data_IF_002149418291
#
_entry.id   IF_002149418291
#
_cell.length_a   1.000
_cell.length_b   1.000
_cell.length_c   1.000
_cell.angle_alpha   90.00
_cell.angle_beta   90.00
_cell.angle_gamma   90.00
#
_symmetry.space_group_name_H-M   'P 1'
#
loop_
_entity.id
_entity.type
_entity.pdbx_description
1 polymer ?
#
# COMPACT_ATOMS: atom_id res chain seq x y z
N UNK A 1 -34.66 -17.77 -0.68
CA UNK A 1 -33.37 -17.75 -0.13
C UNK A 1 -32.84 -16.16 -0.45
N UNK A 2 -32.30 -15.53 0.42
CA UNK A 2 -32.04 -13.60 -0.32
C UNK A 2 -30.87 -14.10 -0.51
N UNK A 3 -30.24 -13.35 -1.46
CA UNK A 3 -28.73 -13.20 -1.86
C UNK A 3 -28.01 -12.77 -0.56
N UNK A 4 -26.98 -13.47 -0.18
CA UNK A 4 -25.98 -13.43 0.88
C UNK A 4 -25.22 -12.80 0.30
N UNK A 5 -25.26 -11.18 1.07
CA UNK A 5 -24.83 -10.02 0.56
C UNK A 5 -22.66 -10.74 0.75
N UNK A 6 -22.21 -10.47 -0.61
CA UNK A 6 -20.96 -10.59 0.00
C UNK A 6 -19.83 -9.19 0.01
N UNK A 7 -18.96 -9.65 0.37
CA UNK A 7 -17.66 -8.66 0.66
C UNK A 7 -16.55 -8.73 -0.71
N UNK A 8 -15.98 -7.37 -1.07
CA UNK A 8 -14.88 -7.57 -1.29
C UNK A 8 -13.79 -7.26 -0.65
N UNK A 9 -12.45 -8.01 -0.50
CA UNK A 9 -11.14 -7.77 0.18
C UNK A 9 -10.52 -7.25 -0.41
N UNK A 10 -9.82 -6.74 -0.32
CA UNK A 10 -8.38 -5.93 -0.75
C UNK A 10 -6.80 -6.17 0.27
N UNK A 11 -6.24 -6.59 -0.65
CA UNK A 11 -4.43 -6.52 0.56
C UNK A 11 -3.53 -5.91 -0.52
N UNK A 12 -2.71 -5.17 -0.30
CA UNK A 12 -1.42 -5.05 -0.99
C UNK A 12 -0.40 -4.74 -0.33
N UNK A 13 1.08 -4.82 -1.03
CA UNK A 13 2.49 -4.91 -0.55
C UNK A 13 2.62 -5.96 0.39
N UNK A 14 2.50 -6.78 0.16
CA UNK A 14 2.77 -8.41 1.07
C UNK A 14 4.45 -8.78 1.08
N UNK A 15 4.72 -8.16 0.07
CA UNK A 15 6.57 -8.50 -0.19
C UNK A 15 6.93 -10.10 0.07
N UNK A 16 6.20 -11.20 0.02
CA UNK A 16 6.58 -12.32 0.47
C UNK A 16 7.89 -12.91 -0.21
N UNK A 17 8.46 -13.42 0.86
CA UNK A 17 10.34 -13.47 0.18
C UNK A 17 11.49 -12.65 0.98
N UNK A 18 10.52 -11.11 1.22
CA UNK A 18 11.36 -10.39 1.69
C UNK A 18 11.52 -10.38 2.82
N UNK A 19 13.23 -10.18 2.99
CA UNK A 19 13.97 -10.26 4.71
C UNK A 19 15.24 -9.67 4.85
N UNK A 20 15.31 -8.31 5.28
CA UNK A 20 16.35 -7.78 5.28
C UNK A 20 16.49 -7.32 6.86
N UNK A 21 17.92 -6.40 7.33
CA UNK A 21 18.11 -5.98 8.74
C UNK A 21 17.12 -5.21 8.79
N UNK A 22 15.51 -4.53 8.46
CA UNK A 22 14.88 -3.31 8.89
C UNK A 22 13.83 -3.76 8.48
N UNK A 23 12.86 -4.60 7.57
CA UNK A 23 12.01 -4.77 6.81
C UNK A 23 12.06 -6.15 6.77
N UNK A 24 10.93 -7.22 7.56
CA UNK A 24 10.21 -8.67 7.25
C UNK A 24 8.92 -8.82 6.50
N UNK A 25 8.74 -9.72 5.42
CA UNK A 25 7.44 -10.06 5.14
C UNK A 25 6.72 -10.87 6.85
N UNK A 26 5.22 -11.21 6.98
CA UNK A 26 4.76 -11.72 8.24
C UNK A 26 3.80 -12.56 7.36
N UNK A 27 4.23 -14.03 6.93
CA UNK A 27 3.80 -14.96 6.13
C UNK A 27 2.47 -15.58 7.07
N UNK A 28 2.65 -15.71 8.86
CA UNK A 28 2.49 -15.88 10.11
C UNK A 28 1.29 -15.11 10.26
N UNK A 29 0.99 -14.06 10.55
CA UNK A 29 0.09 -13.17 10.51
C UNK A 29 -0.96 -13.41 9.25
N UNK A 30 -0.43 -13.43 8.08
CA UNK A 30 -1.58 -13.56 6.96
C UNK A 30 -1.96 -14.92 6.57
N UNK A 31 -1.16 -15.99 7.34
CA UNK A 31 -1.65 -16.98 7.36
C UNK A 31 -2.84 -17.01 8.31
N UNK A 32 -2.66 -16.07 9.24
CA UNK A 32 -4.00 -16.45 10.49
C UNK A 32 -5.07 -15.64 9.48
N UNK A 33 -4.79 -14.38 9.35
CA UNK A 33 -6.21 -14.16 8.34
C UNK A 33 -6.80 -15.08 7.52
N UNK A 34 -5.70 -15.77 6.86
CA UNK A 34 -6.16 -16.32 5.74
C UNK A 34 -7.52 -17.49 5.84
N UNK A 35 -7.32 -18.03 7.12
CA UNK A 35 -8.08 -18.77 8.03
C UNK A 35 -9.00 -17.68 8.85
N UNK A 36 -8.78 -17.15 9.22
CA UNK A 36 -10.15 -16.20 9.21
C UNK A 36 -11.08 -15.98 8.17
N UNK A 37 -10.74 -15.58 6.93
CA UNK A 37 -11.44 -15.55 5.69
C UNK A 37 -12.14 -16.98 5.55
N UNK A 38 -11.74 -18.09 6.06
CA UNK A 38 -11.88 -19.49 5.60
C UNK A 38 -13.36 -19.56 6.78
N UNK A 39 -12.93 -18.83 7.96
CA UNK A 39 -14.04 -18.93 9.14
C UNK A 39 -15.36 -18.53 8.84
N UNK A 40 -15.12 -17.16 7.78
CA UNK A 40 -16.14 -16.26 7.18
C UNK A 40 -17.03 -17.11 6.13
N UNK A 41 -16.55 -17.87 5.48
CA UNK A 41 -17.16 -18.48 4.65
C UNK A 41 -17.98 -20.11 4.94
N UNK A 42 -17.10 -20.73 6.21
CA UNK A 42 -18.17 -21.35 6.59
C UNK A 42 -18.72 -20.81 7.90
N UNK A 43 -19.36 -19.82 7.66
CA UNK A 43 -20.79 -19.35 7.98
C UNK A 43 -20.16 -18.76 9.48
N UNK A 44 -18.90 -18.79 10.36
CA UNK A 44 -18.48 -18.12 11.56
C UNK A 44 -19.28 -16.44 11.49
N UNK A 45 -20.01 -16.05 12.34
CA UNK A 45 -20.24 -14.47 12.62
C UNK A 45 -19.37 -14.05 13.17
N UNK A 46 -18.36 -13.15 12.36
CA UNK A 46 -17.46 -11.82 13.18
C UNK A 46 -18.20 -10.28 13.46
N UNK A 47 -18.14 -9.98 14.52
CA UNK A 47 -18.58 -8.71 14.75
C UNK A 47 -17.61 -8.04 15.22
N UNK A 48 -17.56 -6.69 13.47
CA UNK A 48 -16.52 -5.68 14.22
C UNK A 48 -17.15 -4.33 14.75
N UNK A 49 -16.57 -3.80 15.72
CA UNK A 49 -16.68 -3.02 16.70
C UNK A 49 -16.89 -1.85 15.72
N UNK A 50 -17.37 -0.74 15.79
CA UNK A 50 -17.54 0.66 15.49
C UNK A 50 -17.26 1.97 16.27
N UNK A 51 -17.98 1.99 17.00
CA UNK A 51 -17.98 2.63 18.19
C UNK A 51 -18.53 3.41 17.73
N UNK A 52 -17.90 4.95 18.28
CA UNK A 52 -18.15 5.94 18.02
C UNK A 52 -17.97 6.58 16.53
N UNK A 53 -17.27 5.94 15.54
CA UNK A 53 -17.04 5.53 14.34
C UNK A 53 -18.86 5.35 13.64
N UNK A 54 -19.45 4.63 14.39
CA UNK A 54 -20.76 3.89 13.92
C UNK A 54 -21.75 5.14 13.46
N UNK A 55 -22.68 5.02 12.17
CA UNK A 55 -23.16 5.55 12.09
C UNK A 55 -24.52 5.78 12.86
N UNK A 56 -24.96 6.67 13.19
CA UNK A 56 -26.46 6.77 14.41
C UNK A 56 -27.54 5.62 14.15
N UNK A 57 -27.65 5.55 12.64
CA UNK A 57 -28.38 4.25 12.35
C UNK A 57 -28.38 2.93 12.15
N UNK A 58 -27.02 3.18 12.40
CA UNK A 58 -26.02 1.64 12.36
C UNK A 58 -25.93 0.97 13.76
N UNK A 59 -25.79 -0.31 14.42
CA UNK A 59 -25.17 -0.81 15.01
C UNK A 59 -24.32 -0.24 15.49
N UNK A 60 -23.52 -0.15 16.37
CA UNK A 60 -21.98 -0.15 17.20
C UNK A 60 -21.43 -1.39 16.58
N UNK A 61 -21.91 -2.34 15.86
CA UNK A 61 -21.43 -3.77 15.76
C UNK A 61 -21.44 -3.75 13.87
N UNK A 62 -20.32 -4.16 13.25
CA UNK A 62 -20.99 -4.70 11.75
C UNK A 62 -20.69 -5.93 12.07
N UNK A 63 -21.73 -6.60 11.20
CA UNK A 63 -21.45 -7.97 11.37
C UNK A 63 -20.48 -8.44 9.77
N UNK A 64 -19.38 -8.70 9.64
CA UNK A 64 -18.50 -9.14 8.40
C UNK A 64 -19.20 -10.66 7.95
N UNK A 65 -19.23 -10.29 6.20
CA UNK A 65 -19.60 -11.14 5.48
C UNK A 65 -18.80 -11.76 4.55
N UNK A 66 -18.55 -13.05 4.22
CA UNK A 66 -17.81 -13.72 3.60
C UNK A 66 -17.21 -12.86 2.25
N UNK A 67 -16.43 -13.34 1.79
CA UNK A 67 -15.62 -12.30 0.79
C UNK A 67 -16.21 -13.41 -0.48
N UNK A 68 -16.78 -12.45 -1.76
CA UNK A 68 -16.88 -12.91 -2.87
C UNK A 68 -15.93 -12.70 -3.86
N UNK A 69 -14.50 -11.81 -3.19
CA UNK A 69 -13.14 -11.23 -4.15
C UNK A 69 -12.39 -11.21 -3.46
N UNK A 70 -11.48 -11.78 -3.64
CA UNK A 70 -10.26 -11.28 -2.78
C UNK A 70 -8.90 -10.68 -3.74
N UNK A 71 -8.60 -9.22 -3.39
CA UNK A 71 -7.94 -8.75 -4.61
C UNK A 71 -6.67 -8.33 -3.99
N UNK A 72 -5.43 -9.20 -4.98
CA UNK A 72 -3.92 -8.94 -4.39
C UNK A 72 -3.53 -7.45 -5.46
N UNK A 73 -3.48 -6.79 -4.80
CA UNK A 73 -3.08 -5.45 -5.10
C UNK A 73 -1.80 -5.23 -5.34
N UNK A 74 -0.83 -5.78 -6.23
CA UNK A 74 0.45 -5.86 -6.48
C UNK A 74 1.16 -5.75 -4.53
N UNK A 75 2.54 -5.86 -5.61
CA UNK A 75 3.58 -6.24 -4.59
C UNK A 75 3.74 -7.10 -3.30
N UNK A 76 3.23 -8.62 -4.18
CA UNK A 76 2.60 -9.55 -3.13
C UNK A 76 3.87 -10.69 -3.22
N UNK A 77 5.01 -10.56 -4.12
CA UNK A 77 6.12 -11.11 -3.76
C UNK A 77 7.08 -10.53 -4.02
N UNK A 78 7.84 -10.72 -3.23
CA UNK A 78 9.37 -9.80 -3.37
C UNK A 78 9.77 -10.52 -4.73
N UNK A 79 10.14 -10.57 -5.62
CA UNK A 79 10.21 -10.80 -6.83
C UNK A 79 11.74 -9.76 -7.15
N UNK A 80 12.19 -8.88 -6.56
CA UNK A 80 12.99 -7.68 -6.96
C UNK A 80 14.02 -8.18 -6.39
N UNK A 81 14.28 -8.58 -5.27
CA UNK A 81 15.19 -8.84 -3.86
C UNK A 81 15.46 -10.19 -3.75
N UNK A 82 14.62 -11.22 -3.65
CA UNK A 82 14.37 -12.37 -2.78
C UNK A 82 14.68 -13.47 -3.75
N UNK A 83 15.34 -14.63 -3.19
CA UNK A 83 15.89 -15.51 -3.89
C UNK A 83 14.28 -16.16 -3.77
N UNK A 84 14.23 -17.44 -4.80
CA UNK A 84 13.12 -18.18 -4.96
C UNK A 84 13.13 -19.07 -3.81
N UNK A 85 13.58 -19.02 -2.99
CA UNK A 85 14.00 -20.06 -2.14
C UNK A 85 13.37 -19.76 -0.77
N UNK A 86 13.32 -18.20 -0.58
CA UNK A 86 12.68 -17.33 0.31
C UNK A 86 11.15 -17.13 -0.12
N UNK A 87 10.66 -16.67 -1.41
CA UNK A 87 9.74 -17.18 -2.00
C UNK A 87 8.96 -17.99 -1.56
N UNK A 88 9.33 -19.08 -1.68
CA UNK A 88 8.99 -19.88 -1.72
C UNK A 88 8.30 -20.83 0.01
N UNK A 89 9.27 -20.25 0.60
CA UNK A 89 9.37 -20.53 1.82
C UNK A 89 8.38 -19.92 2.51
N UNK A 90 8.03 -18.77 2.12
CA UNK A 90 7.25 -17.78 2.72
C UNK A 90 5.91 -17.86 2.04
N UNK A 91 5.74 -18.89 1.05
CA UNK A 91 4.38 -18.77 0.45
C UNK A 91 3.69 -19.96 0.23
N UNK A 92 4.64 -21.47 0.43
CA UNK A 92 4.32 -22.69 0.20
C UNK A 92 2.61 -22.57 0.99
N UNK A 93 2.46 -22.34 2.50
CA UNK A 93 1.78 -22.62 2.90
C UNK A 93 0.44 -21.32 2.97
N UNK A 94 0.78 -20.52 2.40
CA UNK A 94 -0.23 -19.72 1.76
C UNK A 94 -0.92 -19.59 0.47
N UNK A 95 -0.03 -20.36 -0.03
CA UNK A 95 -1.29 -21.33 -0.81
C UNK A 95 -1.76 -22.12 -0.87
N UNK A 96 -1.57 -23.13 0.05
CA UNK A 96 -2.22 -24.18 0.49
C UNK A 96 -3.62 -23.33 1.40
N UNK A 97 -3.61 -22.47 1.80
CA UNK A 97 -4.69 -21.99 2.67
C UNK A 97 -5.84 -21.13 1.69
N UNK A 98 -4.89 -20.50 0.50
CA UNK A 98 -5.67 -19.87 -0.73
C UNK A 98 -6.47 -20.73 -1.36
N UNK A 99 -5.63 -21.66 -1.89
CA UNK A 99 -6.59 -22.91 -2.03
C UNK A 99 -8.10 -23.54 -2.02
N UNK A 100 -8.00 -22.81 -0.61
CA UNK A 100 -9.36 -23.94 0.33
C UNK A 100 -10.09 -22.50 0.19
N UNK A 101 -10.17 -21.26 0.06
CA UNK A 101 -11.04 -20.71 0.02
C UNK A 101 -11.96 -20.98 -1.16
N UNK A 102 -13.37 -20.31 -1.40
CA UNK A 102 -14.07 -20.61 -2.25
C UNK A 102 -14.40 -18.94 -2.72
N UNK A 103 -13.93 -17.63 -2.62
CA UNK A 103 -14.25 -16.23 -2.95
C UNK A 103 -12.87 -16.06 -4.27
N UNK A 104 -13.41 -15.55 -5.45
CA UNK A 104 -13.07 -15.55 -6.65
C UNK A 104 -11.31 -14.87 -5.80
N UNK A 105 -10.41 -15.34 -6.82
CA UNK A 105 -9.07 -14.37 -6.21
C UNK A 105 -8.17 -13.82 -7.62
N UNK A 106 -8.08 -12.27 -7.30
CA UNK A 106 -7.56 -11.90 -8.75
C UNK A 106 -6.36 -11.15 -8.09
N UNK A 107 -5.11 -11.24 -8.76
CA UNK A 107 -3.76 -10.80 -8.52
C UNK A 107 -3.65 -9.68 -9.58
N UNK A 108 -3.66 -8.36 -9.55
CA UNK A 108 -2.72 -7.67 -10.14
C UNK A 108 -1.46 -7.50 -9.99
N UNK A 109 -1.17 -7.60 -11.12
CA UNK A 109 0.50 -7.89 -11.45
C UNK A 109 1.34 -6.33 -11.53
N UNK A 110 2.63 -5.61 -10.96
CA UNK A 110 2.97 -4.27 -10.55
C UNK A 110 4.03 -4.75 -10.90
N UNK A 111 4.87 -3.63 -9.67
CA UNK A 111 6.74 -3.20 -10.07
C UNK A 111 7.14 -4.93 -9.78
N UNK A 112 6.83 -5.29 -8.67
CA UNK A 112 7.82 -6.11 -8.20
C UNK A 112 7.56 -7.26 -8.39
N UNK A 113 5.77 -7.75 -8.77
CA UNK A 113 5.72 -8.77 -9.32
C UNK A 113 5.48 -9.10 -10.94
N UNK A 114 6.28 -7.91 -11.70
CA UNK A 114 6.04 -8.27 -12.67
C UNK A 114 6.99 -8.96 -14.06
N UNK A 115 7.73 -10.15 -13.27
CA UNK A 115 8.28 -10.97 -14.22
C UNK A 115 6.88 -12.66 -14.14
N UNK A 116 5.66 -11.96 -12.69
CA UNK A 116 4.78 -13.35 -13.45
C UNK A 116 3.92 -13.03 -15.04
N UNK A 117 4.02 -11.48 -15.56
CA UNK A 117 3.38 -11.22 -16.63
C UNK A 117 3.23 -11.86 -17.98
N UNK A 118 4.45 -13.03 -18.01
CA UNK A 118 4.34 -13.97 -19.13
C UNK A 118 3.10 -15.18 -18.76
N UNK A 119 2.69 -15.38 -16.93
CA UNK A 119 1.79 -16.21 -17.30
C UNK A 119 0.28 -15.45 -16.49
N UNK A 120 0.03 -14.47 -17.02
CA UNK A 120 -1.61 -14.12 -17.14
C UNK A 120 -2.54 -14.92 -17.29
N UNK A 121 -3.61 -14.61 -17.11
CA UNK A 121 -5.03 -15.75 -17.33
C UNK A 121 -5.59 -15.97 -15.96
N UNK A 122 -6.33 -17.17 -16.54
CA UNK A 122 -6.80 -17.80 -15.14
C UNK A 122 -6.91 -19.17 -14.85
N UNK A 123 -6.45 -19.62 -13.92
CA UNK A 123 -5.47 -20.49 -13.43
C UNK A 123 -6.19 -21.27 -12.20
N UNK A 124 -6.36 -22.62 -11.99
CA UNK A 124 -7.04 -23.32 -11.82
C UNK A 124 -6.44 -23.24 -9.70
N UNK A 125 -7.05 -22.57 -8.70
CA UNK A 125 -6.26 -22.67 -7.37
C UNK A 125 -7.51 -23.30 -6.28
N UNK A 126 -7.53 -24.64 -6.05
CA UNK A 126 -8.61 -25.31 -5.23
C UNK A 126 -9.84 -25.31 -5.86
N UNK A 127 -10.43 -24.39 -4.57
CA UNK A 127 -11.87 -24.34 -4.77
C UNK A 127 -12.60 -22.89 -5.14
N UNK A 128 -11.41 -22.28 -6.08
CA UNK A 128 -11.76 -21.17 -6.98
C UNK A 128 -10.32 -21.04 -8.03
N UNK A 129 -10.70 -20.48 -8.64
CA UNK A 129 -9.58 -20.33 -9.90
C UNK A 129 -8.95 -18.82 -9.12
N UNK A 130 -7.51 -18.21 -9.43
CA UNK A 130 -7.14 -17.35 -9.37
C UNK A 130 -6.55 -16.88 -10.61
N UNK A 131 -7.39 -15.21 -10.67
CA UNK A 131 -7.20 -14.67 -12.11
C UNK A 131 -5.81 -13.92 -11.95
N UNK A 132 -4.65 -14.21 -12.82
CA UNK A 132 -3.55 -13.09 -12.98
C UNK A 132 -3.77 -11.99 -13.93
N UNK A 133 -4.02 -10.96 -13.84
CA UNK A 133 -4.20 -9.63 -14.22
C UNK A 133 -2.74 -8.58 -14.49
N UNK A 134 -2.47 -8.35 -16.14
CA UNK A 134 -1.39 -7.32 -16.04
C UNK A 134 -2.30 -6.00 -16.57
N UNK A 135 -2.66 -4.78 -15.28
CA UNK A 135 -3.18 -4.10 -16.01
C UNK A 135 -2.71 -3.12 -14.98
N UNK A 136 -2.21 -1.90 -15.47
CA UNK A 136 -1.98 -0.65 -14.62
C UNK A 136 -2.95 -0.15 -13.99
N UNK A 137 -4.56 -0.55 -14.44
CA UNK A 137 -5.54 -0.58 -13.69
C UNK A 137 -6.79 -1.76 -13.68
N UNK A 138 -7.05 -2.11 -12.45
CA UNK A 138 -8.67 -3.58 -12.29
C UNK A 138 -9.86 -3.06 -11.85
N UNK A 139 -10.56 -2.83 -12.24
CA UNK A 139 -11.79 -2.56 -12.21
C UNK A 139 -12.98 -3.28 -11.42
N UNK A 140 -14.05 -3.30 -10.87
CA UNK A 140 -14.77 -3.77 -9.77
C UNK A 140 -16.03 -2.78 -9.40
N UNK A 141 -17.55 -3.04 -10.10
CA UNK A 141 -18.19 -2.05 -9.58
C UNK A 141 -19.09 -3.14 -7.99
N UNK A 142 -19.25 -2.37 -7.00
CA UNK A 142 -20.34 -3.05 -5.77
C UNK A 142 -20.85 -1.78 -5.68
N UNK A 143 -22.50 -1.98 -5.63
CA UNK A 143 -23.34 -1.13 -5.39
C UNK A 143 -23.36 -0.05 -6.14
N UNK A 144 -23.54 0.85 -5.59
CA UNK A 144 -23.33 2.73 -6.36
C UNK A 144 -22.24 2.98 -6.26
N UNK A 145 -20.92 2.28 -6.19
CA UNK A 145 -19.31 2.29 -6.37
C UNK A 145 -18.90 1.54 -7.43
N UNK A 146 -17.62 2.07 -8.11
CA UNK A 146 -17.46 1.63 -9.04
C UNK A 146 -15.52 2.06 -8.21
N UNK A 147 -14.71 1.16 -8.27
CA UNK A 147 -13.57 0.64 -8.04
C UNK A 147 -12.21 0.61 -9.01
N UNK A 148 -11.26 1.44 -9.46
CA UNK A 148 -10.46 1.59 -9.69
C UNK A 148 -9.23 1.22 -8.70
N UNK A 149 -8.66 -0.35 -8.96
CA UNK A 149 -7.33 -0.94 -8.43
C UNK A 149 -6.04 -0.24 -8.98
N UNK A 150 -5.01 0.43 -8.44
CA UNK A 150 -3.84 0.67 -8.98
C UNK A 150 -2.70 0.06 -7.91
N UNK A 151 -1.58 0.05 -8.40
CA UNK A 151 -0.57 0.13 -7.78
C UNK A 151 0.00 1.22 -7.10
N UNK A 152 0.20 2.31 -7.86
CA UNK A 152 0.65 3.50 -6.77
C UNK A 152 1.93 3.93 -7.88
N UNK A 153 2.97 3.45 -8.03
CA UNK A 153 4.19 3.44 -8.96
C UNK A 153 4.25 4.06 -10.43
N UNK A 154 2.97 4.08 -10.23
CA UNK A 154 2.52 5.24 -11.42
C UNK A 154 2.73 6.84 -11.17
N UNK A 155 2.32 6.70 -9.85
CA UNK A 155 2.18 8.04 -9.21
C UNK A 155 3.69 8.82 -8.82
N UNK A 156 5.01 7.66 -8.93
CA UNK A 156 6.11 8.53 -8.63
C UNK A 156 6.90 8.52 -9.42
N UNK A 157 7.26 9.82 -9.55
CA UNK A 157 8.22 9.92 -10.68
C UNK A 157 9.78 9.56 -10.99
N UNK A 158 10.12 9.01 -9.69
CA UNK A 158 11.23 7.75 -9.88
C UNK A 158 10.83 6.57 -11.18
N UNK A 159 10.09 6.61 -11.12
CA UNK A 159 9.25 5.17 -11.81
C UNK A 159 8.83 5.79 -13.52
N UNK A 160 8.57 7.13 -13.88
CA UNK A 160 8.75 7.38 -14.89
C UNK A 160 9.20 7.08 -15.83
N UNK A 161 10.63 7.32 -15.71
CA UNK A 161 11.31 5.37 -16.83
C UNK A 161 10.98 4.28 -16.04
N UNK A 162 10.97 3.24 -17.54
CA UNK A 162 10.40 2.22 -17.20
C UNK A 162 11.62 1.13 -16.80
N UNK A 163 12.52 2.16 -16.15
CA UNK A 163 14.18 1.71 -15.57
C UNK A 163 13.43 -0.16 -14.29
N UNK A 164 12.67 0.00 -14.13
CA UNK A 164 11.43 -0.72 -13.06
C UNK A 164 11.36 -2.14 -13.99
N UNK A 165 11.21 -1.87 -15.18
CA UNK A 165 10.76 -3.64 -16.20
C UNK A 165 12.17 -4.15 -16.82
N UNK A 166 13.51 -2.89 -16.68
CA UNK A 166 14.61 -3.64 -16.85
C UNK A 166 15.23 -4.46 -16.06
N UNK A 167 15.01 -4.33 -14.59
CA UNK A 167 15.24 -5.20 -13.20
C UNK A 167 14.88 -6.78 -13.53
N UNK A 168 13.69 -7.01 -14.10
CA UNK A 168 12.88 -8.11 -14.85
C UNK A 168 14.11 -9.07 -15.39
N UNK A 169 15.17 -8.43 -16.52
CA UNK A 169 16.45 -8.43 -17.30
C UNK A 169 17.80 -9.04 -16.34
N UNK A 170 17.52 -8.23 -15.26
CA UNK A 170 18.95 -8.16 -14.22
C UNK A 170 18.66 -9.31 -13.03
N UNK A 171 17.37 -9.68 -13.08
CA UNK A 171 17.22 -10.70 -12.04
C UNK A 171 17.18 -11.94 -12.48
N UNK A 172 17.41 -12.12 -13.51
CA UNK A 172 17.04 -13.82 -14.14
C UNK A 172 18.58 -14.32 -14.24
N UNK A 173 19.49 -13.76 -14.94
CA UNK A 173 20.94 -13.79 -14.69
C UNK A 173 21.40 -13.97 -13.63
N UNK A 174 21.31 -13.38 -12.87
CA UNK A 174 21.73 -12.49 -11.12
C UNK A 174 20.96 -13.89 -10.35
N UNK A 175 20.20 -14.60 -10.62
CA UNK A 175 19.55 -15.37 -9.96
C UNK A 175 20.00 -17.31 -10.76
N UNK A 176 19.96 -17.51 -11.61
CA UNK A 176 20.64 -18.32 -12.42
C UNK A 176 21.75 -18.65 -11.89
N UNK A 177 23.31 -17.82 -11.63
CA UNK A 177 24.40 -18.12 -11.00
C UNK A 177 24.75 -17.96 -9.72
N UNK A 178 23.40 -17.26 -9.34
CA UNK A 178 23.69 -17.05 -7.58
C UNK A 178 24.38 -16.86 -6.78
N UNK A 179 25.05 -17.72 -5.99
CA UNK A 179 26.57 -17.24 -5.79
C UNK A 179 27.77 -17.37 -6.33
N UNK A 180 27.61 -18.27 -7.43
CA UNK A 180 28.71 -18.35 -8.41
C UNK A 180 29.06 -17.76 -9.27
N UNK A 181 28.31 -16.02 -9.13
CA UNK A 181 28.23 -14.87 -9.75
C UNK A 181 29.39 -14.31 -9.19
N UNK A 182 29.95 -14.50 -8.01
CA UNK A 182 31.42 -13.80 -7.10
C UNK A 182 32.60 -14.92 -7.83
N UNK A 183 32.30 -15.85 -8.89
CA UNK A 183 33.55 -16.35 -9.08
C UNK A 183 33.52 -16.00 -10.96
N UNK A 184 32.81 -15.43 -11.25
CA UNK A 184 32.68 -14.45 -12.51
C UNK A 184 33.57 -13.52 -12.35
N UNK A 185 32.63 -12.77 -11.32
CA UNK A 185 33.37 -11.34 -11.34
C UNK A 185 35.32 -10.99 -11.59
N UNK A 186 35.54 -11.40 -10.60
CA UNK A 186 37.01 -11.37 -10.89
C UNK A 186 37.46 -11.97 -12.69
N UNK A 187 36.78 -12.76 -12.98
CA UNK A 187 37.01 -13.12 -14.72
C UNK A 187 36.95 -12.32 -15.47
N UNK A 188 35.80 -11.55 -14.97
CA UNK A 188 35.16 -9.95 -16.42
C UNK A 188 36.31 -9.24 -15.92
N UNK A 189 36.90 -9.30 -14.87
CA UNK A 189 37.76 -8.08 -14.46
C UNK A 189 38.97 -8.37 -15.31
N UNK A 190 39.32 -9.83 -15.47
CA UNK A 190 40.54 -9.81 -16.16
C UNK A 190 40.32 -9.62 -17.36
N UNK A 191 39.27 -10.18 -17.77
CA UNK A 191 39.06 -10.20 -19.25
C UNK A 191 38.85 -9.04 -20.27
N UNK A 192 37.82 -8.10 -19.16
CA UNK A 192 38.10 -6.44 -19.71
C UNK A 192 39.79 -5.83 -19.67
N UNK A 193 40.33 -6.56 -18.35
CA UNK A 193 42.06 -5.60 -18.60
C UNK A 193 42.72 -6.27 -19.78
N UNK A 194 42.30 -7.82 -20.34
CA UNK A 194 43.07 -8.42 -21.35
C UNK A 194 42.85 -7.51 -22.25
N UNK A 195 41.32 -7.25 -22.35
CA UNK A 195 40.82 -6.16 -23.83
C UNK A 195 41.72 -4.90 -23.94
N UNK A 196 41.57 -4.34 -22.87
CA UNK A 196 42.29 -2.66 -22.70
C UNK A 196 43.91 -2.48 -23.28
N UNK A 197 44.47 -3.85 -22.80
CA UNK A 197 46.31 -4.19 -22.96
C UNK A 197 46.36 -4.62 -24.56
N UNK A 198 44.97 -4.41 -25.50
CA UNK A 198 45.39 -5.02 -26.53
C UNK A 198 45.20 -6.39 -27.53
N UNK A 199 44.93 -7.22 -26.24
CA UNK A 199 44.99 -8.15 -26.63
C UNK A 199 43.64 -8.99 -26.99
N UNK A 200 42.72 -8.11 -27.75
CA UNK A 200 41.20 -8.07 -28.24
C UNK A 200 41.05 -9.08 -29.88
N UNK A 201 41.04 -9.97 -29.58
CA UNK A 201 40.55 -11.08 -30.94
C UNK A 201 39.13 -11.27 -30.66
N UNK A 202 38.35 -11.72 -31.50
CA UNK A 202 37.00 -11.46 -31.64
C UNK A 202 36.01 -12.41 -30.36
N UNK A 203 36.77 -13.80 -30.05
CA UNK A 203 36.66 -14.83 -29.22
C UNK A 203 36.87 -13.73 -27.83
N UNK A 204 37.61 -12.99 -27.35
CA UNK A 204 37.95 -11.84 -25.99
C UNK A 204 36.59 -11.40 -26.19
N UNK A 205 36.45 -10.72 -27.49
CA UNK A 205 35.14 -9.75 -27.28
C UNK A 205 33.91 -9.98 -26.65
N UNK A 206 33.63 -11.33 -27.31
CA UNK A 206 32.27 -12.82 -27.51
C UNK A 206 32.48 -12.71 -25.97
N UNK A 207 33.47 -13.30 -25.18
CA UNK A 207 33.72 -13.67 -23.76
C UNK A 207 33.47 -12.25 -23.04
N UNK A 208 34.04 -11.20 -23.04
CA UNK A 208 33.75 -10.29 -22.67
C UNK A 208 32.35 -9.54 -22.48
N UNK A 209 31.66 -10.00 -23.89
CA UNK A 209 29.78 -9.71 -23.80
C UNK A 209 29.28 -10.38 -22.96
N UNK A 210 29.41 -11.82 -22.82
CA UNK A 210 28.61 -12.65 -22.05
C UNK A 210 29.34 -12.73 -20.63
N UNK A 211 30.07 -12.60 -20.23
CA UNK A 211 30.62 -12.07 -19.07
C UNK A 211 30.07 -10.80 -18.19
N UNK A 212 29.84 -9.52 -18.90
CA UNK A 212 29.33 -8.25 -18.93
C UNK A 212 27.74 -8.70 -18.49
N UNK A 213 27.01 -9.71 -19.27
CA UNK A 213 25.61 -10.14 -19.81
C UNK A 213 25.23 -10.25 -18.19
N UNK A 214 26.40 -11.18 -17.46
CA UNK A 214 26.06 -12.29 -15.84
C UNK A 214 26.69 -11.29 -15.30
N UNK A 215 28.12 -10.37 -15.48
CA UNK A 215 28.43 -9.31 -14.06
C UNK A 215 27.34 -8.19 -13.72
N UNK A 216 27.88 -7.82 -14.96
CA UNK A 216 26.97 -6.11 -14.79
C UNK A 216 25.62 -6.55 -13.76
N UNK A 217 24.62 -7.09 -13.87
CA UNK A 217 22.99 -7.53 -13.84
C UNK A 217 23.54 -7.67 -12.02
N UNK A 218 24.12 -8.56 -11.89
CA UNK A 218 24.51 -9.17 -10.53
C UNK A 218 25.42 -7.84 -9.49
N UNK A 219 26.22 -7.19 -10.33
CA UNK A 219 26.54 -6.34 -9.58
C UNK A 219 25.71 -4.88 -9.11
N UNK A 220 24.83 -4.41 -10.28
CA UNK A 220 23.74 -3.91 -10.48
C UNK A 220 23.08 -4.09 -8.99
N UNK A 221 22.45 -5.26 -8.94
CA UNK A 221 21.36 -5.66 -8.37
C UNK A 221 22.05 -6.04 -6.98
N UNK A 222 23.21 -6.50 -6.33
CA UNK A 222 23.76 -6.65 -5.05
C UNK A 222 24.65 -5.49 -5.09
N UNK A 223 24.91 -4.63 -5.15
CA UNK A 223 25.85 -3.49 -5.02
C UNK A 223 25.18 -1.73 -5.47
N UNK A 224 25.13 -2.00 -6.30
CA UNK A 224 24.54 -0.93 -6.58
C UNK A 224 22.90 -0.48 -6.39
N UNK A 225 22.04 -1.25 -6.06
CA UNK A 225 20.72 -1.01 -5.76
C UNK A 225 20.79 -0.81 -3.96
N UNK A 226 21.67 -1.33 -3.21
CA UNK A 226 21.91 -0.77 -1.78
C UNK A 226 22.25 0.42 -1.61
N UNK A 227 23.16 0.62 -2.46
CA UNK A 227 24.08 2.23 -2.20
C UNK A 227 23.13 3.15 -2.92
N UNK A 228 22.41 2.86 -3.59
CA UNK A 228 21.53 3.82 -4.62
C UNK A 228 20.19 3.98 -3.02
N UNK A 229 20.06 2.81 -2.85
CA UNK A 229 18.69 3.32 -1.88
C UNK A 229 19.30 3.69 -0.36
N UNK A 230 20.61 4.14 -0.23
CA UNK A 230 21.20 4.63 0.65
C UNK A 230 21.22 5.88 0.25
N UNK A 231 21.81 6.76 -0.81
CA UNK A 231 22.04 7.66 -1.49
C UNK A 231 20.47 8.55 -1.74
N UNK A 232 20.26 7.46 -2.53
CA UNK A 232 18.78 8.27 -2.80
C UNK A 232 17.48 7.61 -1.75
N UNK A 233 17.17 8.04 -0.73
CA UNK A 233 16.00 8.31 -0.09
C UNK A 233 15.16 9.14 -0.48
N UNK A 234 14.46 7.97 -1.37
CA UNK A 234 12.89 8.76 -1.87
C UNK A 234 12.03 8.87 -1.25
N UNK A 235 12.12 9.85 -0.45
CA UNK A 235 10.90 10.61 0.86
C UNK A 235 9.63 10.17 0.11
N UNK A 236 8.69 9.42 0.36
CA UNK A 236 7.45 9.65 -0.16
C UNK A 236 6.77 11.09 0.39
N UNK A 237 6.68 11.68 -0.74
CA UNK A 237 5.97 12.72 -0.40
C UNK A 237 4.52 12.81 -0.98
N UNK A 238 3.63 12.86 0.20
CA UNK A 238 2.05 12.73 -0.06
C UNK A 238 1.38 13.69 -0.92
N UNK A 239 2.24 14.72 -0.99
CA UNK A 239 1.84 16.23 -1.83
C UNK A 239 1.77 15.68 -3.46
N UNK A 240 2.80 15.58 -3.36
CA UNK A 240 3.49 14.68 -4.90
C UNK A 240 2.80 13.95 -5.65
N UNK A 241 2.41 13.26 -4.68
CA UNK A 241 1.76 11.63 -5.18
C UNK A 241 0.21 11.89 -5.16
N UNK A 242 -0.37 12.92 -4.21
CA UNK A 242 -1.78 13.58 -4.69
C UNK A 242 -1.63 13.59 -5.91
N UNK A 243 -0.83 14.78 -6.03
CA UNK A 243 -0.81 16.07 -7.77
C UNK A 243 -0.68 14.70 -8.35
N UNK A 244 0.85 14.02 -8.94
CA UNK A 244 0.82 12.41 -9.50
C UNK A 244 -0.23 11.30 -10.12
N UNK A 245 -1.80 11.24 -9.02
CA UNK A 245 -3.04 10.85 -8.90
C UNK A 245 -3.84 11.75 -9.88
N UNK A 246 -3.64 13.08 -9.11
CA UNK A 246 -4.52 13.86 -10.24
C UNK A 246 -3.96 14.12 -11.41
N UNK A 247 -2.92 14.29 -11.87
CA UNK A 247 -2.51 14.38 -13.48
C UNK A 247 -2.57 13.36 -14.28
N UNK A 248 -2.58 11.95 -13.72
CA UNK A 248 -2.67 10.66 -14.13
C UNK A 248 -4.33 10.39 -14.39
N UNK A 249 -5.24 10.14 -13.35
CA UNK A 249 -6.94 10.36 -13.54
C UNK A 249 -7.02 11.53 -14.62
N UNK A 250 -6.69 12.61 -14.77
CA UNK A 250 -6.79 13.44 -15.62
C UNK A 250 -6.49 12.83 -17.01
N UNK A 251 -5.36 11.98 -17.11
CA UNK A 251 -5.07 11.75 -18.51
C UNK A 251 -6.16 10.31 -18.49
N UNK A 252 -6.54 9.72 -18.50
CA UNK A 252 -7.29 8.79 -18.11
C UNK A 252 -8.89 8.78 -18.03
N UNK A 253 -9.25 9.81 -17.61
CA UNK A 253 -10.66 10.60 -17.34
C UNK A 253 -11.28 10.02 -18.36
N UNK A 254 -10.83 10.77 -19.72
CA UNK A 254 -11.71 10.28 -21.33
C UNK A 254 -11.94 9.11 -21.10
N UNK A 255 -11.30 7.88 -20.95
CA UNK A 255 -11.45 6.85 -20.45
C UNK A 255 -12.46 6.45 -19.79
N UNK A 256 -12.21 6.57 -18.35
CA UNK A 256 -13.64 6.62 -17.26
C UNK A 256 -14.69 7.03 -17.70
N UNK A 257 -14.72 7.84 -18.61
CA UNK A 257 -16.19 8.59 -18.76
C UNK A 257 -16.87 7.65 -19.67
N UNK A 258 -16.41 6.46 -20.76
CA UNK A 258 -17.04 5.97 -21.25
C UNK A 258 -17.21 4.50 -20.50
N UNK A 259 -16.56 4.48 -19.57
CA UNK A 259 -16.62 2.88 -18.76
C UNK A 259 -17.70 3.17 -17.37
N UNK A 260 -17.91 4.40 -17.02
CA UNK A 260 -18.66 4.58 -15.47
C UNK A 260 -19.65 4.93 -15.83
N UNK A 261 -20.91 4.25 -14.67
CA UNK A 261 -21.94 4.76 -14.58
C UNK A 261 -21.72 6.04 -13.98
N UNK A 262 -22.48 7.25 -14.65
CA UNK A 262 -22.51 8.55 -14.19
C UNK A 262 -23.02 8.95 -12.64
N UNK A 263 -24.19 7.99 -12.50
CA UNK A 263 -24.17 8.04 -10.72
C UNK A 263 -23.73 7.26 -9.90
N UNK A 264 -22.51 6.75 -10.12
CA UNK A 264 -21.80 5.93 -9.17
C UNK A 264 -20.70 6.79 -8.88
N UNK A 265 -19.88 6.60 -7.60
CA UNK A 265 -19.06 7.43 -6.73
C UNK A 265 -17.81 6.47 -7.46
N UNK A 266 -16.90 7.03 -7.94
CA UNK A 266 -15.82 6.43 -8.48
C UNK A 266 -14.97 6.63 -7.13
N UNK A 267 -14.20 5.00 -6.62
CA UNK A 267 -12.76 5.30 -5.52
C UNK A 267 -12.07 4.35 -6.12
N UNK A 268 -10.75 5.20 -6.40
CA UNK A 268 -9.51 4.71 -7.19
C UNK A 268 -8.32 4.15 -5.69
N UNK A 269 -7.90 2.98 -5.58
CA UNK A 269 -7.66 2.26 -4.26
C UNK A 269 -6.15 1.89 -5.46
N UNK A 270 -5.30 2.62 -4.73
CA UNK A 270 -4.04 2.05 -4.63
C UNK A 270 -3.06 1.16 -2.91
N UNK A 271 -1.50 0.79 -3.40
CA UNK A 271 -0.96 0.05 -2.42
C UNK A 271 0.27 0.08 -2.81
N UNK A 272 1.18 1.20 -2.57
CA UNK A 272 2.68 1.30 -2.94
C UNK A 272 3.26 1.79 -1.84
N UNK A 273 3.40 2.83 -1.43
CA UNK A 273 3.76 3.83 -0.46
C UNK A 273 4.01 2.92 1.07
N UNK A 274 3.69 1.63 1.56
CA UNK A 274 3.21 1.27 2.75
C UNK A 274 2.63 2.37 3.61
N UNK A 275 2.19 3.67 3.61
CA UNK A 275 1.56 4.33 4.16
C UNK A 275 -0.29 4.08 4.08
N UNK A 276 -1.05 4.53 5.37
CA UNK A 276 -2.45 4.37 5.08
C UNK A 276 -2.96 6.11 4.94
N UNK A 277 -3.67 6.07 3.87
CA UNK A 277 -4.31 7.13 3.40
C UNK A 277 -5.45 6.95 2.81
N UNK A 278 -6.31 8.19 2.55
CA UNK A 278 -7.33 8.64 2.45
C UNK A 278 -7.88 10.05 1.56
N UNK A 279 -8.38 10.25 0.74
CA UNK A 279 -8.68 11.80 0.14
C UNK A 279 -10.06 11.65 -0.54
N UNK A 280 -10.94 12.63 0.06
CA UNK A 280 -11.85 12.89 -0.70
C UNK A 280 -11.77 14.53 -1.70
N UNK A 281 -12.33 14.14 -2.72
CA UNK A 281 -12.41 15.13 -3.94
C UNK A 281 -12.29 16.09 -3.65
N UNK A 282 -13.65 17.38 -2.65
CA UNK A 282 -13.23 18.51 -2.62
C UNK A 282 -12.08 18.73 -1.50
N UNK A 283 -11.07 18.25 -1.24
CA UNK A 283 -10.17 18.29 -0.89
C UNK A 283 -8.77 18.14 -1.64
N UNK A 284 -9.02 17.29 -2.76
CA UNK A 284 -8.34 16.34 -3.64
C UNK A 284 -8.16 17.42 -5.22
N UNK A 285 -8.79 18.64 -5.88
CA UNK A 285 -8.73 19.41 -6.31
C UNK A 285 -8.88 20.46 -6.15
N UNK A 286 -8.67 21.24 -5.11
CA UNK A 286 -8.60 22.28 -4.59
C UNK A 286 -7.18 22.75 -4.19
N UNK A 287 -6.83 21.79 -3.60
CA UNK A 287 -5.05 21.28 -3.28
C UNK A 287 -4.35 21.01 -4.38
N UNK A 288 -4.41 21.09 -5.13
CA UNK A 288 -3.72 20.74 -6.35
C UNK A 288 -3.58 21.60 -7.22
N UNK A 289 -4.17 22.41 -6.98
CA UNK A 289 -4.38 23.29 -8.03
C UNK A 289 -5.01 23.04 -9.98
N UNK A 290 -5.59 22.33 -10.22
CA UNK A 290 -6.31 22.04 -11.48
C UNK A 290 -7.12 22.53 -11.40
N UNK A 291 -7.13 22.96 -13.24
CA UNK A 291 -8.60 24.13 -13.02
C UNK A 291 -9.47 22.90 -13.23
N UNK A 292 -10.95 22.88 -12.81
CA UNK A 292 -12.11 22.61 -12.69
C UNK A 292 -12.93 23.87 -14.21
N UNK A 293 -12.68 23.20 -15.21
CA UNK A 293 -13.25 24.19 -15.94
C UNK A 293 -14.41 23.58 -16.34
N UNK A 294 -15.25 24.26 -14.98
CA UNK A 294 -16.37 24.27 -15.64
C UNK A 294 -17.24 22.34 -15.86
N UNK A 295 -17.07 21.34 -15.98
CA UNK A 295 -17.14 19.75 -15.92
C UNK A 295 -17.50 19.74 -14.80
N UNK A 296 -19.13 18.98 -14.10
CA UNK A 296 -19.35 18.11 -12.93
C UNK A 296 -18.81 16.84 -13.03
N UNK A 297 -17.85 16.77 -12.54
CA UNK A 297 -16.98 15.33 -12.05
C UNK A 297 -17.55 14.44 -10.84
N UNK A 298 -17.78 13.37 -11.07
CA UNK A 298 -18.67 12.75 -10.11
C UNK A 298 -17.74 12.59 -9.39
N UNK A 299 -18.32 11.66 -7.49
CA UNK A 299 -17.63 11.96 -6.20
C UNK A 299 -16.32 11.21 -5.96
N UNK A 300 -15.35 11.55 -5.88
CA UNK A 300 -13.87 10.87 -6.44
C UNK A 300 -13.77 10.04 -4.87
N UNK A 301 -13.31 9.16 -4.71
CA UNK A 301 -12.30 8.95 -3.61
C UNK A 301 -11.43 8.52 -3.25
N UNK A 302 -9.43 8.17 -3.18
CA UNK A 302 -9.01 8.19 -3.20
C UNK A 302 -8.07 7.46 -2.13
N UNK A 303 -8.10 5.63 -2.05
CA UNK A 303 -7.50 5.40 -0.82
C UNK A 303 -6.32 4.93 -1.12
N UNK A 304 -5.03 4.63 0.05
CA UNK A 304 -4.03 4.12 -0.23
C UNK A 304 -3.93 2.70 1.02
N UNK A 305 -3.38 1.55 0.63
CA UNK A 305 -3.69 0.19 1.04
C UNK A 305 -2.38 0.20 1.80
N UNK A 306 -1.99 0.34 3.39
CA UNK A 306 -0.47 -0.09 3.93
C UNK A 306 0.11 -1.27 3.42
N UNK A 307 1.55 -1.74 4.04
CA UNK A 307 1.54 -3.09 3.31
C UNK A 307 1.48 -3.85 4.81
N UNK A 308 1.75 -5.15 4.26
CA UNK A 308 1.96 -6.84 5.04
C UNK A 308 2.85 -6.54 5.52
N UNK A 309 3.87 -5.54 5.41
CA UNK A 309 5.59 -5.77 6.11
C UNK A 309 5.57 -5.61 7.54
N UNK A 310 6.59 -6.10 8.35
CA UNK A 310 6.73 -5.78 9.85
C UNK A 310 8.42 -4.92 9.79
N UNK A 311 8.48 -4.05 10.19
CA UNK A 311 10.07 -2.76 10.74
C UNK A 311 10.10 -3.54 11.60
N UNK A 312 11.56 -3.78 11.64
CA UNK A 312 12.62 -4.31 12.65
C UNK A 312 12.80 -3.24 14.02
N UNK A 313 12.87 -3.86 15.05
CA UNK A 313 13.18 -3.21 16.42
C UNK A 313 14.36 -2.38 16.39
N UNK A 314 15.41 -3.17 15.51
CA UNK A 314 16.92 -2.72 15.65
C UNK A 314 17.22 -1.22 15.02
N UNK A 315 16.46 -0.65 14.37
CA UNK A 315 16.47 0.57 13.56
C UNK A 315 15.86 1.67 14.38
N UNK A 316 14.97 1.11 15.23
CA UNK A 316 13.90 2.54 16.22
C UNK A 316 15.24 3.22 16.76
N UNK A 317 16.55 2.58 17.56
CA UNK A 317 17.63 3.37 17.90
C UNK A 317 18.32 4.21 16.92
N UNK A 318 18.93 3.72 15.68
CA UNK A 318 19.41 5.03 15.01
C UNK A 318 18.58 5.94 14.24
N UNK A 319 17.42 5.76 14.10
CA UNK A 319 16.60 6.63 13.36
C UNK A 319 16.29 7.90 14.25
N UNK A 320 16.84 8.58 14.70
CA UNK A 320 16.50 9.80 15.83
C UNK A 320 16.39 11.12 15.18
N UNK A 321 16.69 11.03 13.53
CA UNK A 321 16.45 12.25 12.77
C UNK A 321 15.88 12.20 11.63
N UNK A 322 15.68 11.13 11.22
CA UNK A 322 14.62 10.69 10.17
C UNK A 322 13.32 10.19 10.49
N UNK A 323 12.29 10.90 10.63
CA UNK A 323 10.40 10.80 11.02
C UNK A 323 10.65 10.66 9.16
N UNK A 324 10.79 9.26 8.79
CA UNK A 324 9.78 8.78 7.97
C UNK A 324 8.53 8.23 8.48
N UNK A 325 7.63 8.65 7.77
CA UNK A 325 6.30 8.34 8.45
C UNK A 325 6.62 6.72 8.48
N UNK A 326 7.01 6.16 9.39
CA UNK A 326 7.22 4.63 9.70
C UNK A 326 5.74 3.76 9.44
N UNK A 327 5.56 2.95 8.76
CA UNK A 327 4.83 1.95 9.02
C UNK A 327 4.01 2.03 10.43
N UNK A 328 3.07 2.64 10.69
CA UNK A 328 3.36 2.90 11.94
C UNK A 328 1.81 1.68 12.14
N UNK A 329 1.04 1.18 11.27
CA UNK A 329 0.01 0.56 10.79
C UNK A 329 0.56 -0.62 9.86
N UNK A 330 0.61 -1.35 10.15
CA UNK A 330 0.87 -2.87 9.28
C UNK A 330 -0.26 -3.57 9.43
N UNK A 331 -0.54 -4.89 8.51
CA UNK A 331 -1.46 -5.91 8.52
C UNK A 331 -2.74 -5.07 8.03
N UNK A 332 -3.03 -4.57 7.16
CA UNK A 332 -4.23 -3.67 6.97
C UNK A 332 -4.98 -4.17 5.85
N UNK A 333 -6.03 -4.37 5.43
CA UNK A 333 -6.52 -4.74 3.84
C UNK A 333 -8.33 -3.43 3.90
N UNK A 334 -8.52 -3.43 2.99
CA UNK A 334 -10.01 -2.76 2.98
C UNK A 334 -10.68 -3.79 2.31
N UNK A 335 -12.13 -3.40 3.12
CA UNK A 335 -13.42 -4.27 3.34
C UNK A 335 -14.18 -3.28 2.51
N UNK A 336 -14.62 -3.76 1.76
CA UNK A 336 -15.39 -2.89 0.88
C UNK A 336 -17.05 -4.10 0.73
N UNK A 337 -18.19 -3.08 0.66
CA UNK A 337 -19.49 -4.12 0.92
C UNK A 337 -20.48 -3.01 0.36
N UNK A 338 -21.89 -3.27 -0.09
CA UNK A 338 -22.69 -3.00 -0.87
C UNK A 338 -23.30 -1.46 0.03
N UNK A 339 -23.30 -2.05 1.40
CA UNK A 339 -24.05 -1.55 2.16
C UNK A 339 -23.43 -0.25 2.89
N UNK A 340 -22.08 -0.06 2.59
CA UNK A 340 -20.86 0.86 3.20
C UNK A 340 -20.10 1.27 2.41
N UNK A 341 -19.46 2.80 2.51
CA UNK A 341 -18.55 3.20 1.91
C UNK A 341 -17.71 2.21 2.26
N UNK A 342 -16.10 2.29 1.46
CA UNK A 342 -14.99 0.76 2.31
C UNK A 342 -14.47 1.50 3.39
N UNK A 343 -14.30 0.19 4.09
CA UNK A 343 -13.75 0.27 5.69
C UNK A 343 -12.13 -0.09 5.53
N UNK A 344 -11.11 0.73 5.88
CA UNK A 344 -9.97 0.00 6.25
C UNK A 344 -10.07 -0.44 8.08
N UNK A 345 -9.52 -2.20 7.19
CA UNK A 345 -9.47 -2.98 8.74
C UNK A 345 -8.18 -3.61 9.17
N UNK A 346 -7.97 -3.11 10.55
CA UNK A 346 -6.26 -3.79 10.84
C UNK A 346 -6.63 -5.11 11.22
N UNK A 347 -5.67 -5.88 11.18
CA UNK A 347 -5.55 -7.32 11.57
C UNK A 347 -5.03 -7.37 12.86
N UNK A 348 -5.41 -7.91 14.09
CA UNK A 348 -4.74 -8.02 15.58
C UNK A 348 -4.29 -9.56 15.36
N UNK A 349 -2.95 -9.24 15.50
CA UNK A 349 -1.89 -10.87 15.05
C UNK A 349 -2.29 -11.29 16.78
N UNK A 350 -2.11 -10.32 17.65
CA UNK A 350 -1.99 -11.11 19.04
C UNK A 350 -3.39 -12.08 19.17
N UNK A 351 -4.36 -11.19 19.04
CA UNK A 351 -5.68 -11.75 19.37
C UNK A 351 -6.82 -12.75 18.12
N UNK A 352 -5.58 -12.57 17.19
CA UNK A 352 -6.48 -12.89 15.55
C UNK A 352 -7.81 -12.67 15.42
N UNK A 353 -7.76 -11.24 15.41
CA UNK A 353 -9.19 -10.47 14.67
C UNK A 353 -9.11 -9.46 14.27
N UNK A 354 -10.13 -9.27 13.24
CA UNK A 354 -10.53 -7.64 12.93
C UNK A 354 -10.78 -6.71 13.69
N UNK A 355 -10.28 -5.62 13.64
CA UNK A 355 -10.54 -4.06 14.05
C UNK A 355 -10.46 -3.07 12.93
N UNK A 356 -11.66 -2.02 13.43
CA UNK A 356 -12.08 -0.78 12.32
C UNK A 356 -10.56 0.36 12.83
N UNK A 357 -10.07 0.71 11.71
CA UNK A 357 -9.11 2.24 11.61
C UNK A 357 -10.20 3.26 10.72
N UNK A 358 -10.18 4.29 11.70
CA UNK A 358 -11.35 4.87 11.18
C UNK A 358 -10.97 6.03 10.62
N UNK A 359 -11.79 6.40 9.61
CA UNK A 359 -11.18 7.89 8.54
C UNK A 359 -10.89 8.87 8.84
N UNK A 360 -11.21 9.60 9.66
CA UNK A 360 -10.74 10.85 10.71
C UNK A 360 -9.48 10.63 11.65
N UNK A 361 -9.10 9.30 11.93
CA UNK A 361 -8.24 9.15 12.59
C UNK A 361 -6.78 8.96 11.46
N UNK A 362 -7.06 8.47 10.75
CA UNK A 362 -6.23 8.27 9.20
C UNK A 362 -5.98 9.76 8.88
N UNK A 363 -6.71 11.21 8.89
CA UNK A 363 -6.37 12.32 8.60
C UNK A 363 -5.97 12.94 9.50
N UNK A 364 -6.30 12.91 10.77
CA UNK A 364 -5.58 14.17 11.54
C UNK A 364 -4.27 13.44 12.05
N UNK A 365 -4.12 12.07 11.82
CA UNK A 365 -2.58 11.73 12.07
C UNK A 365 -2.02 12.27 10.44
N UNK A 366 -2.09 12.12 9.76
CA UNK A 366 -1.41 12.43 7.95
C UNK A 366 -1.49 14.46 8.59
N UNK A 367 -2.48 14.79 8.75
CA UNK A 367 -2.48 16.41 8.85
C UNK A 367 -1.64 16.99 9.87
N UNK A 368 -1.83 16.57 10.94
CA UNK A 368 -1.16 16.97 12.41
C UNK A 368 0.20 16.22 12.88
N UNK A 369 0.46 14.53 12.16
CA UNK A 369 1.53 14.11 12.74
C UNK A 369 1.43 13.06 13.89
N UNK A 370 -0.08 13.33 14.96
CA UNK A 370 -0.31 12.75 16.02
C UNK A 370 -1.91 12.78 15.86
N UNK A 371 -2.39 12.18 17.02
CA UNK A 371 -3.82 12.78 17.35
C UNK A 371 -4.09 13.86 18.39
N UNK A 372 -3.01 14.83 19.06
CA UNK A 372 -2.90 15.43 19.63
C UNK A 372 -4.04 17.23 19.47
N UNK A 373 -4.45 17.49 18.37
CA UNK A 373 -5.40 18.08 18.20
C UNK A 373 -6.62 17.65 17.90
N UNK A 374 -6.89 16.51 18.30
CA UNK A 374 -8.33 15.53 17.26
C UNK A 374 -9.31 16.74 18.00
N UNK A 375 -10.48 16.49 17.32
CA UNK A 375 -11.60 17.42 17.85
C UNK A 375 -12.76 17.10 16.74
N UNK A 376 -13.07 16.28 16.99
CA UNK A 376 -14.66 15.14 16.42
C UNK A 376 -15.97 15.11 17.20
N UNK A 377 -16.93 15.88 16.35
CA UNK A 377 -17.90 15.68 17.24
C UNK A 377 -19.31 14.65 16.29
N UNK A 378 -19.24 13.87 16.86
CA UNK A 378 -20.33 12.76 16.72
C UNK A 378 -21.53 12.66 17.58
N UNK A 379 -22.93 13.30 16.73
CA UNK A 379 -23.56 13.82 17.65
C UNK A 379 -23.50 14.63 19.00
N UNK A 380 -24.05 13.97 20.19
CA UNK A 380 -23.64 14.16 21.62
C UNK A 380 -22.07 14.09 21.81
N UNK A 381 -21.47 13.26 21.30
CA UNK A 381 -19.95 13.10 21.74
C UNK A 381 -18.77 13.87 21.26
N UNK A 382 -17.92 14.70 22.11
CA UNK A 382 -16.93 14.62 21.79
C UNK A 382 -15.95 14.28 21.70
N UNK A 383 -15.40 13.45 20.34
CA UNK A 383 -13.80 13.02 20.87
C UNK A 383 -12.73 14.06 20.88
N UNK A 384 -12.25 13.77 21.62
CA UNK A 384 -10.94 14.90 21.94
C UNK A 384 -9.56 14.25 22.11
N UNK A 385 -8.75 14.96 22.47
CA UNK A 385 -7.16 14.24 22.79
C UNK A 385 -7.36 13.80 24.04
N UNK A 386 -8.09 13.97 25.05
CA UNK A 386 -8.15 13.27 26.44
C UNK A 386 -8.91 12.06 26.07
N UNK A 387 -10.10 11.61 25.28
CA UNK A 387 -10.77 10.36 25.27
C UNK A 387 -10.31 9.50 23.77
N UNK A 388 -9.56 10.30 23.06
CA UNK A 388 -9.49 9.67 21.98
C UNK A 388 -8.99 8.30 21.81
N UNK A 389 -7.76 8.01 23.24
CA UNK A 389 -7.13 6.61 23.38
C UNK A 389 -8.59 5.82 23.79
N UNK A 390 -9.07 6.14 25.02
CA UNK A 390 -10.21 5.50 25.18
C UNK A 390 -11.44 4.53 24.01
N UNK A 391 -11.52 6.06 23.30
CA UNK A 391 -12.65 5.36 22.00
C UNK A 391 -12.02 4.56 21.19
N UNK A 392 -10.54 4.27 20.75
CA UNK A 392 -9.77 3.73 20.41
C UNK A 392 -9.99 2.16 20.75
N UNK A 393 -9.33 2.31 22.13
CA UNK A 393 -9.92 1.13 22.83
C UNK A 393 -10.94 0.33 22.82
N UNK A 394 -11.84 0.97 22.92
CA UNK A 394 -13.44 0.34 22.47
C UNK A 394 -13.77 0.03 21.28
N UNK A 395 -13.13 -0.11 20.15
CA UNK A 395 -12.84 -0.63 18.63
C UNK A 395 -11.62 -1.64 19.02
N UNK A 396 -11.33 -2.03 20.07
CA UNK A 396 -10.15 -3.10 19.59
C UNK A 396 -8.71 -3.17 19.71
N UNK A 397 -8.67 -1.31 19.46
CA UNK A 397 -7.15 -1.22 19.05
C UNK A 397 -5.94 -1.60 20.17
N UNK A 398 -4.88 -2.14 19.62
CA UNK A 398 -3.91 -2.42 20.46
C UNK A 398 -3.76 -1.38 22.01
N UNK A 399 -3.23 -1.52 22.99
CA UNK A 399 -2.62 -0.58 23.42
C UNK A 399 -1.06 -0.25 23.06
N UNK A 400 -0.47 -0.75 22.38
CA UNK A 400 0.75 -0.49 21.87
C UNK A 400 0.35 0.54 20.85
N UNK A 401 -0.32 0.32 19.64
CA UNK A 401 -1.02 0.92 19.19
C UNK A 401 -1.63 2.09 18.70
N UNK A 402 -2.38 2.09 20.01
CA UNK A 402 -3.16 3.45 20.92
C UNK A 402 -1.24 4.41 21.32
N UNK A 403 -0.28 4.17 21.64
CA UNK A 403 -0.13 4.79 22.36
C UNK A 403 1.61 5.63 21.36
N UNK A 404 1.45 4.44 20.08
CA UNK A 404 2.22 4.57 19.49
C UNK A 404 1.18 6.24 18.36
N UNK A 405 -0.06 6.19 18.29
CA UNK A 405 -0.71 7.06 17.36
C UNK A 405 -1.07 8.31 18.48
N UNK A 406 -1.21 8.02 19.82
CA UNK A 406 -1.78 9.44 20.56
C UNK A 406 -0.59 10.06 21.06
N UNK A 407 0.24 9.35 21.75
CA UNK A 407 0.88 10.24 22.36
C UNK A 407 2.65 10.46 22.02
N UNK A 408 2.09 10.52 20.39
CA UNK A 408 3.70 10.13 20.00
C UNK A 408 4.83 9.46 20.69
N UNK A 409 5.83 9.23 19.83
CA UNK A 409 6.98 8.65 20.54
C UNK A 409 7.37 9.68 21.18
N UNK A 410 7.55 9.67 23.17
CA UNK A 410 8.25 10.62 23.21
C UNK A 410 9.88 10.38 23.50
N UNK A 411 10.57 10.88 21.73
CA UNK A 411 11.46 11.14 21.53
C UNK A 411 11.94 12.30 22.60
N UNK A 412 12.91 11.60 23.33
CA UNK A 412 13.54 12.39 24.52
C UNK A 412 14.37 13.26 23.90
N UNK A 413 13.52 14.78 24.26
CA UNK A 413 14.38 16.13 23.00
C UNK A 413 16.19 15.82 23.43
N UNK A 414 16.50 15.82 22.18
CA UNK A 414 17.89 16.40 21.94
C UNK A 414 18.01 18.13 21.69
N UNK A 415 18.02 18.52 22.80
CA UNK A 415 17.98 20.10 22.89
C UNK A 415 18.84 20.51 21.64
N UNK A 416 18.45 20.57 20.30
CA UNK A 416 19.49 21.17 19.22
C UNK A 416 18.13 22.33 18.46
N UNK A 417 18.52 23.40 18.86
CA UNK A 417 17.75 24.39 18.53
C UNK A 417 18.32 25.05 16.78
N UNK A 418 17.24 24.52 16.33
CA UNK A 418 17.34 25.21 14.44
C UNK A 418 16.35 25.88 14.15
N UNK A 419 16.40 26.92 14.09
CA UNK A 419 15.36 28.07 13.72
C UNK A 419 15.23 27.57 11.94
N UNK A 420 13.98 27.40 11.66
CA UNK A 420 13.31 26.99 10.53
C UNK A 420 12.69 28.57 10.28
N UNK A 421 13.09 29.36 9.07
CA UNK A 421 12.18 30.26 8.52
C UNK A 421 10.91 29.60 7.48
N UNK A 422 10.14 30.43 7.98
CA UNK A 422 8.86 30.08 7.18
C UNK A 422 8.64 31.09 6.21
N UNK A 423 8.94 31.00 4.78
CA UNK A 423 8.12 31.82 3.69
C UNK A 423 7.02 31.14 3.21
N UNK A 424 6.34 31.65 3.51
CA UNK A 424 4.69 31.35 2.56
C UNK A 424 3.33 31.81 3.70
N UNK A 425 2.63 32.75 3.73
CA UNK A 425 1.63 33.18 4.39
C UNK A 425 0.41 32.93 3.05
N UNK A 426 -0.92 32.36 3.51
CA UNK A 426 -1.61 31.99 2.39
C UNK A 426 -2.89 33.50 2.77
N UNK A 427 -2.92 33.69 1.44
CA UNK A 427 -4.53 34.76 1.43
C UNK A 427 -5.30 34.57 2.05
N UNK A 428 -6.28 35.10 2.61
CA UNK A 428 -7.55 35.33 3.22
C UNK A 428 -8.51 35.55 2.41
N UNK A 429 -9.31 35.51 1.56
CA UNK A 429 -10.60 35.06 1.11
C UNK A 429 -11.48 33.83 -0.09
N UNK A 430 -12.58 33.21 1.06
CA UNK A 430 -13.68 33.04 0.57
C UNK A 430 -14.72 32.32 1.56
N UNK A 431 -16.00 33.53 1.92
CA UNK A 431 -16.36 33.12 2.96
C UNK A 431 -18.46 32.30 2.19
N UNK A 432 -18.39 31.57 2.35
CA UNK A 432 -20.03 30.58 1.56
C UNK A 432 -19.91 30.13 0.84
N UNK A 433 -20.23 28.70 1.45
CA UNK A 433 -20.88 28.23 0.67
C UNK A 433 -21.76 26.36 1.42
N UNK A 434 -22.76 26.29 1.33
CA UNK A 434 -23.66 25.25 1.95
C UNK A 434 -23.19 24.14 1.98
N UNK A 435 -22.49 23.18 2.79
CA UNK A 435 -22.66 21.57 2.64
C UNK A 435 -23.90 20.91 2.98
N UNK A 436 -24.53 19.82 2.43
CA UNK A 436 -25.33 18.94 2.95
C UNK A 436 -25.50 18.19 4.57
N UNK A 437 -25.83 18.04 5.13
CA UNK A 437 -25.91 17.46 6.41
C UNK A 437 -24.73 16.03 6.68
N UNK A 438 -24.12 16.17 7.43
CA UNK A 438 -23.18 15.08 7.83
C UNK A 438 -21.69 15.98 8.34
N UNK A 439 -20.99 15.73 9.58
CA UNK A 439 -20.13 16.52 10.85
C UNK A 439 -19.88 17.58 10.84
N UNK A 440 -20.50 18.74 11.90
CA UNK A 440 -19.88 19.90 11.31
C UNK A 440 -18.67 20.72 12.58
N UNK A 441 -17.35 20.72 11.15
CA UNK A 441 -16.78 21.23 11.81
C UNK A 441 -16.48 22.35 12.54
N UNK A 442 -16.58 22.79 13.98
CA UNK A 442 -16.56 23.97 14.63
C UNK A 442 -14.68 24.26 14.41
N UNK A 443 -14.64 25.27 13.87
CA UNK A 443 -13.59 26.10 13.98
C UNK A 443 -13.74 27.83 14.52
N UNK A 444 -13.51 27.58 15.68
CA UNK A 444 -13.33 29.08 16.39
C UNK A 444 -11.82 29.58 16.07
N UNK A 445 -12.17 30.86 16.09
CA UNK A 445 -11.19 32.15 15.26
C UNK A 445 -10.17 32.03 16.41
#
# INVERSE_FOLDING_TARGET
MGETKKSIIVVADTHFGLYTDSEACDPNAFSDFLKWIKELETGKKQKLKLGVWGSTDVETTLILVPPEKMVFLGDILELWTASNEEIFASTIYLMQLLSELDCEKVYVLVNHDRDLINIKGCYPLGASAITIVEEDEYWVSKGEQDYCFLHGHQFDKGFELPTWKIMMLFRKPALAFGNWTWCIVPLFVIDWALVLVGFGGVLNWMLLALLNYITIPFLAFKLARPLWNRIRSIRYDPYAAKKAVADRLDKIWSKFEETLDPENILTVVYGHTHTIGTWTEYGFWTETGSNTDGYERPLMNIMNIPSWITESSKQEKQSSKQETIKQEISHVFLYITEDYSPLFIGWNIKNKKPYLIPYDVIFEKREHGNLSKIKLQYDDILINHDNIAQKLAEIDWSKELIDRWVTGFKTKKCNKNIQVTNPFEPDKKHKNLRTPKKARIILED
#
